data_IF_131079589257
#
_entry.id   IF_131079589257
#
_cell.length_a   1.000
_cell.length_b   1.000
_cell.length_c   1.000
_cell.angle_alpha   90.00
_cell.angle_beta   90.00
_cell.angle_gamma   90.00
#
_symmetry.space_group_name_H-M   'P 1'
#
loop_
_entity.id
_entity.type
_entity.pdbx_description
1 polymer ?
#
# COMPACT_ATOMS: atom_id res chain seq x y z
N UNK A 1 37.81 7.76 -1.91
CA UNK A 1 38.29 7.81 -0.56
C UNK A 1 38.61 9.56 -0.22
N UNK A 2 38.29 9.72 1.14
CA UNK A 2 39.17 11.36 1.29
C UNK A 2 40.12 10.74 2.77
N UNK A 3 41.60 11.41 2.18
CA UNK A 3 42.47 11.06 2.99
C UNK A 3 42.68 12.38 3.48
N UNK A 4 42.35 12.51 5.11
CA UNK A 4 42.66 14.03 5.69
C UNK A 4 43.51 13.56 6.75
N UNK A 5 44.17 15.11 7.42
CA UNK A 5 44.61 14.98 8.78
C UNK A 5 43.62 15.82 9.60
N UNK A 6 44.15 15.96 10.61
CA UNK A 6 43.37 16.67 11.70
C UNK A 6 44.64 17.40 12.66
N UNK A 7 44.16 18.58 13.19
CA UNK A 7 45.10 19.40 13.93
C UNK A 7 44.92 19.04 15.45
N UNK A 8 45.77 19.35 16.69
CA UNK A 8 45.83 19.05 17.62
C UNK A 8 44.24 19.38 18.86
N UNK A 9 43.51 20.14 18.08
CA UNK A 9 42.07 20.20 18.29
C UNK A 9 40.95 19.68 17.42
N UNK A 10 41.49 18.58 16.50
CA UNK A 10 40.62 18.05 15.82
C UNK A 10 40.01 18.61 14.89
N UNK A 11 40.80 19.91 14.11
CA UNK A 11 40.16 20.70 13.11
C UNK A 11 40.89 20.58 11.84
N UNK A 12 40.14 19.84 10.52
CA UNK A 12 40.73 19.22 9.44
C UNK A 12 41.63 20.36 9.06
N UNK A 13 42.58 19.91 8.31
CA UNK A 13 44.36 20.52 7.84
C UNK A 13 43.51 20.81 6.50
N UNK A 14 43.02 21.34 5.34
CA UNK A 14 42.63 21.37 3.91
C UNK A 14 43.81 21.11 3.21
N UNK A 15 45.17 21.60 3.85
CA UNK A 15 46.25 21.21 2.77
C UNK A 15 47.35 19.71 2.91
N UNK A 16 46.19 18.91 3.78
CA UNK A 16 47.01 17.71 3.92
C UNK A 16 46.02 16.84 2.92
N UNK A 17 45.01 16.88 2.16
CA UNK A 17 44.23 16.61 1.22
C UNK A 17 45.09 16.48 0.01
N UNK A 18 45.61 15.77 -0.04
CA UNK A 18 46.48 14.86 -1.83
C UNK A 18 45.16 14.68 -3.10
N UNK A 19 45.05 15.64 -3.96
CA UNK A 19 44.23 15.29 -4.88
C UNK A 19 44.39 14.00 -5.71
N UNK A 20 45.88 13.34 -5.66
CA UNK A 20 46.08 12.12 -6.56
C UNK A 20 45.71 11.10 -5.54
N UNK A 21 45.43 10.82 -4.54
CA UNK A 21 44.45 10.09 -3.24
C UNK A 21 43.49 10.21 -2.50
N UNK A 22 43.28 11.49 -2.33
CA UNK A 22 41.81 12.35 -2.06
C UNK A 22 41.04 12.27 -3.39
N UNK A 23 39.47 11.79 -3.81
CA UNK A 23 39.01 11.93 -4.44
C UNK A 23 37.94 10.51 -4.74
N UNK A 24 37.15 10.79 -6.13
CA UNK A 24 36.19 9.69 -6.14
C UNK A 24 36.89 8.45 -6.60
N UNK A 25 36.86 7.31 -6.34
CA UNK A 25 37.25 6.05 -7.00
C UNK A 25 35.96 5.73 -6.97
N UNK A 26 35.94 4.72 -8.38
CA UNK A 26 35.15 4.34 -9.28
C UNK A 26 34.92 2.92 -8.53
N UNK A 27 33.67 2.67 -8.33
CA UNK A 27 33.72 1.06 -7.62
C UNK A 27 32.98 0.06 -8.81
N UNK A 28 34.08 0.40 -9.56
CA UNK A 28 33.76 -0.49 -10.96
C UNK A 28 34.78 -1.90 -11.11
N UNK A 29 35.14 -2.34 -12.28
CA UNK A 29 36.15 -3.15 -12.55
C UNK A 29 37.38 -2.83 -12.41
N UNK A 30 37.46 -1.75 -12.92
CA UNK A 30 38.73 -1.31 -13.26
C UNK A 30 38.93 -0.65 -11.95
N UNK A 31 38.44 -0.20 -11.00
CA UNK A 31 38.34 0.39 -9.30
C UNK A 31 38.78 -0.69 -8.73
N UNK A 32 38.33 -1.86 -8.71
CA UNK A 32 38.47 -3.20 -8.20
C UNK A 32 40.04 -3.28 -8.43
N UNK A 33 40.58 -3.73 -9.88
CA UNK A 33 41.73 -3.85 -10.22
C UNK A 33 42.81 -2.93 -9.91
N UNK A 34 42.54 -1.78 -10.05
CA UNK A 34 43.33 -0.84 -9.36
C UNK A 34 43.58 -1.00 -7.70
N UNK A 35 43.44 -1.11 -7.34
CA UNK A 35 43.50 -1.69 -5.84
C UNK A 35 43.92 -3.15 -5.53
N UNK A 36 44.10 -3.70 -6.52
CA UNK A 36 44.42 -5.12 -6.25
C UNK A 36 43.93 -6.15 -5.76
N UNK A 37 42.31 -5.71 -5.77
CA UNK A 37 41.16 -6.09 -4.89
C UNK A 37 40.49 -7.87 -5.74
N UNK A 38 40.14 -8.84 -5.14
CA UNK A 38 39.23 -9.88 -5.46
C UNK A 38 38.38 -10.07 -5.11
N UNK A 39 36.90 -9.92 -6.10
CA UNK A 39 35.98 -10.67 -4.97
C UNK A 39 35.99 -11.61 -4.15
N UNK A 40 35.18 -11.92 -3.06
CA UNK A 40 35.37 -12.42 -2.26
C UNK A 40 34.30 -13.65 -2.97
N UNK A 41 34.80 -14.75 -3.00
CA UNK A 41 34.07 -16.01 -3.63
C UNK A 41 32.69 -16.09 -2.93
N UNK A 42 32.22 -15.85 -1.72
CA UNK A 42 31.40 -16.58 -0.99
C UNK A 42 30.68 -15.12 -1.05
N UNK A 43 30.95 -13.90 -1.09
CA UNK A 43 29.92 -12.63 -1.35
C UNK A 43 29.53 -12.92 -2.96
N UNK A 44 30.08 -13.33 -4.01
CA UNK A 44 29.87 -13.73 -5.37
C UNK A 44 28.80 -14.43 -5.54
N UNK A 45 29.29 -15.97 -4.40
CA UNK A 45 28.07 -17.07 -4.28
C UNK A 45 26.64 -16.48 -4.43
N UNK A 46 26.35 -15.72 -3.22
CA UNK A 46 25.54 -15.08 -2.29
C UNK A 46 24.86 -14.19 -2.89
N UNK A 47 25.61 -13.16 -4.08
CA UNK A 47 24.78 -11.78 -4.74
C UNK A 47 24.63 -12.67 -6.25
N UNK A 48 25.26 -13.86 -6.62
CA UNK A 48 25.13 -14.48 -7.65
C UNK A 48 23.00 -15.32 -7.49
N UNK A 49 23.43 -15.88 -6.32
CA UNK A 49 22.12 -16.60 -6.18
C UNK A 49 21.26 -15.59 -5.76
N UNK A 50 20.76 -14.24 -5.26
CA UNK A 50 20.31 -13.59 -4.59
C UNK A 50 19.82 -12.81 -6.45
N UNK A 51 20.31 -12.43 -7.35
CA UNK A 51 20.37 -12.19 -8.52
C UNK A 51 19.47 -13.02 -9.24
N UNK A 52 19.50 -14.06 -8.99
CA UNK A 52 18.96 -15.22 -9.81
C UNK A 52 17.25 -15.37 -9.32
N UNK A 53 17.19 -15.21 -7.98
CA UNK A 53 15.41 -14.84 -7.13
C UNK A 53 14.95 -13.57 -7.63
N UNK A 54 15.93 -12.31 -7.22
CA UNK A 54 15.44 -11.22 -7.80
C UNK A 54 14.59 -11.45 -9.14
N UNK A 55 15.41 -11.56 -10.42
CA UNK A 55 15.56 -11.92 -11.73
C UNK A 55 14.27 -12.59 -12.11
N UNK A 56 14.07 -13.53 -11.40
CA UNK A 56 12.60 -14.83 -11.74
C UNK A 56 11.57 -13.78 -10.94
N UNK A 57 11.60 -13.17 -10.11
CA UNK A 57 10.81 -12.41 -9.87
C UNK A 57 10.24 -10.88 -10.59
N UNK A 58 11.28 -9.90 -11.17
CA UNK A 58 11.42 -9.28 -12.17
C UNK A 58 10.95 -9.73 -13.22
N UNK A 59 11.07 -10.72 -13.91
CA UNK A 59 10.17 -11.40 -15.02
C UNK A 59 9.28 -11.87 -15.27
N UNK A 60 8.42 -11.92 -13.74
CA UNK A 60 6.81 -12.20 -13.82
C UNK A 60 6.08 -11.13 -13.87
N UNK A 61 5.44 -10.60 -15.12
CA UNK A 61 4.76 -9.03 -15.56
C UNK A 61 3.30 -9.56 -15.14
N UNK A 62 2.50 -8.63 -14.48
CA UNK A 62 1.57 -8.48 -13.97
C UNK A 62 0.64 -7.70 -14.53
N UNK A 63 1.04 -6.16 -14.99
CA UNK A 63 0.47 -5.15 -15.68
C UNK A 63 1.86 -3.74 -15.78
N UNK A 64 1.19 -2.66 -16.42
CA UNK A 64 1.57 -1.85 -16.88
C UNK A 64 1.01 -0.36 -16.53
N UNK A 65 2.00 0.46 -15.51
CA UNK A 65 1.87 2.24 -15.69
C UNK A 65 2.43 3.30 -15.86
N UNK A 66 2.17 4.24 -16.78
CA UNK A 66 2.81 4.83 -17.37
C UNK A 66 3.35 5.80 -16.16
N UNK A 67 3.11 6.06 -15.24
CA UNK A 67 3.24 7.14 -13.95
C UNK A 67 3.96 6.26 -12.52
N UNK A 68 4.81 6.73 -12.15
CA UNK A 68 5.00 6.40 -10.48
C UNK A 68 3.99 6.28 -9.96
N UNK A 69 4.12 4.95 -8.58
CA UNK A 69 3.03 4.99 -7.74
C UNK A 69 3.88 5.03 -6.57
N UNK A 70 3.16 5.56 -5.68
CA UNK A 70 3.53 6.29 -4.44
C UNK A 70 2.92 5.88 -3.39
N UNK A 71 3.68 5.01 -3.49
CA UNK A 71 3.99 4.09 -1.56
C UNK A 71 4.87 4.14 -0.83
N UNK A 72 5.29 5.37 -0.43
CA UNK A 72 6.52 6.01 0.25
C UNK A 72 5.79 6.32 1.51
N UNK A 73 6.33 6.30 3.20
CA UNK A 73 6.13 5.89 4.16
C UNK A 73 5.46 7.63 4.60
N UNK A 74 5.84 8.99 3.86
CA UNK A 74 5.16 10.26 3.96
C UNK A 74 4.16 10.66 3.66
N UNK A 75 3.59 10.25 2.34
CA UNK A 75 2.79 10.19 2.07
C UNK A 75 1.08 9.16 2.07
N UNK A 76 1.78 7.90 2.01
CA UNK A 76 0.36 6.77 2.23
C UNK A 76 0.02 6.73 3.88
N UNK A 77 0.51 7.20 4.33
CA UNK A 77 0.16 7.46 5.83
C UNK A 77 -0.17 9.12 6.61
N UNK A 78 -0.37 9.92 5.08
CA UNK A 78 -0.76 11.35 5.89
C UNK A 78 -1.71 12.07 4.88
N UNK A 79 -2.01 11.32 3.53
CA UNK A 79 -2.50 11.62 1.95
C UNK A 79 -3.08 10.61 1.21
N UNK A 80 -3.72 10.97 0.55
CA UNK A 80 -4.56 9.98 -0.60
C UNK A 80 -3.30 9.51 -1.26
N UNK A 81 -2.80 8.18 -1.81
CA UNK A 81 -2.03 8.09 -2.98
C UNK A 81 -2.12 7.13 -3.90
N UNK A 82 -1.95 7.50 -5.21
CA UNK A 82 -2.31 6.39 -6.33
C UNK A 82 -2.06 4.90 -6.23
N UNK A 83 -0.86 4.50 -5.53
CA UNK A 83 -0.96 3.33 -5.34
C UNK A 83 -2.04 3.12 -4.00
N UNK A 84 -2.62 4.03 -2.82
CA UNK A 84 -3.09 3.50 -2.18
C UNK A 84 -4.82 3.26 -2.62
N UNK A 85 -4.57 4.12 -3.85
CA UNK A 85 -6.30 3.98 -4.60
C UNK A 85 -6.32 2.74 -5.27
N UNK A 86 -5.19 2.46 -6.25
CA UNK A 86 -4.98 1.53 -6.70
C UNK A 86 -4.95 -0.17 -6.03
N UNK A 87 -4.46 -0.13 -4.73
CA UNK A 87 -4.86 -1.14 -4.08
C UNK A 87 -6.01 -1.24 -3.50
N UNK A 88 -6.25 -0.39 -3.19
CA UNK A 88 -7.71 -0.63 -2.30
C UNK A 88 -8.94 -0.84 -3.41
N UNK A 89 -8.31 -0.26 -4.41
CA UNK A 89 -9.66 -0.70 -5.74
C UNK A 89 -9.90 -2.18 -5.79
N UNK A 90 -8.45 -2.39 -6.02
CA UNK A 90 -7.92 -4.06 -6.28
C UNK A 90 -8.52 -5.17 -5.44
N UNK A 91 -7.94 -5.15 -3.94
CA UNK A 91 -8.97 -5.90 -2.81
C UNK A 91 -10.64 -5.41 -2.88
N UNK A 92 -11.09 -3.99 -3.35
CA UNK A 92 -12.70 -4.32 -3.57
C UNK A 92 -13.13 -5.29 -4.73
N UNK A 93 -12.24 -4.82 -6.13
CA UNK A 93 -13.10 -6.23 -7.20
C UNK A 93 -12.61 -7.56 -6.90
N UNK A 94 -11.70 -7.67 -6.26
CA UNK A 94 -11.01 -9.16 -5.63
C UNK A 94 -12.04 -9.57 -5.02
N UNK A 95 -12.71 -8.74 -3.73
CA UNK A 95 -13.63 -9.15 -2.83
C UNK A 95 -15.30 -9.64 -3.88
N UNK A 96 -15.17 -8.22 -4.94
CA UNK A 96 -16.63 -8.72 -5.83
C UNK A 96 -16.84 -10.19 -6.08
N UNK A 97 -15.62 -10.46 -6.69
CA UNK A 97 -15.65 -11.91 -6.82
C UNK A 97 -16.10 -12.97 -5.52
N UNK A 98 -16.10 -12.91 -4.51
CA UNK A 98 -16.69 -13.45 -3.65
C UNK A 98 -18.09 -13.71 -3.00
N UNK A 99 -18.17 -11.72 -2.84
CA UNK A 99 -19.38 -11.29 -2.55
C UNK A 99 -19.44 -10.22 -3.43
N UNK A 100 -20.34 -9.95 -4.37
CA UNK A 100 -21.09 -9.45 -5.22
C UNK A 100 -21.81 -7.96 -4.39
N UNK A 101 -21.99 -8.41 -2.86
CA UNK A 101 -22.85 -7.09 -2.42
C UNK A 101 -21.83 -6.08 -1.25
N UNK A 102 -20.37 -6.67 -1.53
CA UNK A 102 -19.65 -6.09 -0.86
C UNK A 102 -19.03 -4.37 -1.96
N UNK A 103 -19.60 -3.53 -1.21
CA UNK A 103 -19.47 -1.97 -2.25
C UNK A 103 -18.18 -1.08 -1.22
N UNK A 104 -17.23 -1.25 -0.42
CA UNK A 104 -16.31 -0.31 -0.52
C UNK A 104 -14.92 -1.22 0.17
N UNK A 105 -13.97 -0.54 -0.24
CA UNK A 105 -12.50 -1.42 0.82
C UNK A 105 -11.93 -0.43 1.24
N UNK A 106 -11.35 -0.47 2.37
CA UNK A 106 -9.86 0.11 2.70
C UNK A 106 -8.79 -0.27 3.11
N UNK A 107 -7.70 0.14 3.04
CA UNK A 107 -6.65 -0.69 4.33
C UNK A 107 -5.80 0.59 5.07
N UNK A 108 -4.99 0.20 5.38
CA UNK A 108 -4.23 0.91 6.15
C UNK A 108 -2.80 1.13 5.64
N UNK A 109 -2.33 2.47 5.68
CA UNK A 109 -1.20 2.88 4.52
C UNK A 109 0.30 2.09 5.26
N UNK A 110 0.08 2.03 6.56
CA UNK A 110 1.11 1.42 6.77
C UNK A 110 1.60 -0.23 6.31
N UNK A 111 0.82 -0.78 5.51
CA UNK A 111 0.19 -2.07 4.82
C UNK A 111 1.23 -1.97 3.36
N UNK A 112 1.67 -0.63 3.09
CA UNK A 112 2.18 -0.20 1.88
C UNK A 112 3.55 0.14 1.71
N UNK A 113 5.06 -0.74 1.42
CA UNK A 113 6.23 -0.65 1.94
C UNK A 113 6.89 -0.15 1.20
N UNK A 114 6.68 0.19 -0.41
CA UNK A 114 7.66 0.38 -1.44
C UNK A 114 6.85 0.92 -2.49
N UNK A 115 7.35 2.02 -2.99
CA UNK A 115 6.55 2.40 -4.29
C UNK A 115 7.12 1.29 -5.33
N UNK A 116 5.81 1.96 -6.65
CA UNK A 116 6.71 0.97 -7.91
C UNK A 116 6.45 2.12 -8.81
N UNK A 117 8.22 1.76 -9.14
CA UNK A 117 8.89 3.24 -9.92
C UNK A 117 10.03 3.55 -9.89
N UNK A 118 10.35 4.74 -10.19
CA UNK A 118 12.09 4.93 -10.04
C UNK A 118 11.75 6.30 -9.23
N UNK A 119 12.80 6.76 -8.58
CA UNK A 119 13.11 8.37 -8.06
C UNK A 119 14.69 8.28 -8.83
N UNK A 120 14.67 9.03 -10.04
CA UNK A 120 15.88 9.29 -10.72
C UNK A 120 16.29 11.01 -9.95
N UNK A 121 17.31 11.04 -10.37
CA UNK A 121 17.85 13.05 -10.21
C UNK A 121 17.85 13.29 -11.60
N UNK A 122 17.07 14.26 -11.65
CA UNK A 122 16.58 15.42 -12.96
C UNK A 122 17.64 15.49 -13.82
N UNK A 123 17.88 15.17 -15.10
CA UNK A 123 18.67 15.14 -15.79
C UNK A 123 19.72 16.13 -15.99
N UNK A 124 21.12 16.28 -15.33
CA UNK A 124 22.07 17.57 -15.14
C UNK A 124 21.41 17.82 -13.87
N UNK A 125 20.65 17.77 -12.74
CA UNK A 125 20.66 17.95 -11.55
C UNK A 125 21.50 18.49 -10.42
N UNK A 126 22.20 19.25 -9.88
CA UNK A 126 22.98 18.75 -8.80
C UNK A 126 22.43 19.42 -7.19
N UNK A 127 21.36 19.98 -7.61
CA UNK A 127 19.80 20.14 -6.50
C UNK A 127 19.42 18.71 -6.33
N UNK A 128 19.66 17.93 -4.90
CA UNK A 128 19.21 16.44 -4.33
C UNK A 128 17.91 16.89 -4.32
N UNK A 129 17.49 18.25 -4.17
CA UNK A 129 15.86 18.67 -4.34
C UNK A 129 15.01 17.94 -5.66
N UNK A 130 15.99 18.23 -7.32
CA UNK A 130 15.88 18.22 -8.22
C UNK A 130 15.47 16.69 -8.34
N UNK A 131 14.36 15.76 -8.44
CA UNK A 131 14.01 14.81 -8.81
C UNK A 131 13.06 14.35 -9.51
N UNK A 132 12.77 13.26 -10.59
CA UNK A 132 11.49 13.11 -11.46
C UNK A 132 11.50 11.69 -11.03
N UNK A 133 10.01 11.20 -10.92
CA UNK A 133 9.68 10.50 -10.15
C UNK A 133 8.85 9.64 -11.33
N UNK A 134 9.48 8.57 -12.00
CA UNK A 134 8.98 7.70 -13.19
C UNK A 134 8.54 6.45 -12.92
N UNK A 135 8.35 5.81 -13.87
CA UNK A 135 7.43 4.73 -13.85
C UNK A 135 8.43 3.45 -13.62
N UNK A 136 8.39 2.43 -13.75
CA UNK A 136 9.26 1.60 -13.51
C UNK A 136 10.20 1.10 -14.56
N UNK A 137 11.29 1.38 -13.90
CA UNK A 137 12.36 1.18 -15.10
C UNK A 137 12.39 -0.22 -15.89
N UNK A 138 12.82 -0.29 -16.75
CA UNK A 138 13.44 -1.29 -18.35
C UNK A 138 14.61 -2.54 -16.86
N UNK A 139 14.04 -3.65 -17.54
CA UNK A 139 15.79 -4.33 -16.66
C UNK A 139 15.44 -5.08 -17.74
N UNK A 140 16.16 -4.76 -18.78
CA UNK A 140 17.20 -5.96 -19.87
C UNK A 140 17.59 -7.08 -19.84
N UNK A 141 17.33 -7.08 -18.52
CA UNK A 141 18.73 -8.60 -18.21
C UNK A 141 17.81 -9.86 -17.87
N UNK A 142 16.23 -9.35 -18.11
CA UNK A 142 15.45 -10.50 -17.05
C UNK A 142 14.55 -9.90 -18.72
N UNK A 143 14.42 -9.19 -19.72
CA UNK A 143 13.14 -8.81 -20.43
C UNK A 143 12.22 -8.14 -20.23
N UNK A 144 12.14 -7.04 -19.10
CA UNK A 144 11.58 -6.10 -18.45
C UNK A 144 11.13 -5.40 -19.19
N UNK A 145 10.66 -4.60 -19.57
CA UNK A 145 10.15 -3.07 -20.16
C UNK A 145 9.62 -2.02 -19.34
N UNK A 146 9.95 -0.99 -19.69
CA UNK A 146 9.96 0.34 -19.10
C UNK A 146 8.28 0.33 -19.00
N UNK A 147 7.82 0.17 -17.45
CA UNK A 147 6.58 0.50 -17.21
C UNK A 147 5.93 -1.04 -16.46
N UNK A 148 6.53 -1.64 -17.15
CA UNK A 148 5.83 -2.90 -16.69
C UNK A 148 6.02 -3.24 -15.17
N UNK A 149 5.04 -3.96 -14.67
CA UNK A 149 5.31 -4.35 -13.01
C UNK A 149 4.79 -5.51 -12.95
N UNK A 150 6.06 -5.93 -12.01
CA UNK A 150 6.29 -7.28 -12.01
C UNK A 150 6.25 -7.87 -10.71
N UNK A 151 6.00 -9.17 -10.32
CA UNK A 151 5.88 -9.82 -9.00
C UNK A 151 6.94 -8.66 -8.11
N UNK A 152 8.15 -8.60 -8.18
CA UNK A 152 8.94 -7.80 -7.52
C UNK A 152 8.08 -6.48 -7.07
N UNK A 153 7.84 -6.01 -8.11
CA UNK A 153 7.36 -4.48 -7.83
C UNK A 153 6.30 -4.70 -6.25
N UNK A 154 5.33 -5.87 -6.83
CA UNK A 154 4.23 -5.86 -6.13
C UNK A 154 4.44 -6.20 -4.65
N UNK A 155 5.68 -7.55 -4.19
CA UNK A 155 6.29 -8.18 -3.56
C UNK A 155 6.81 -7.32 -2.69
N UNK A 156 7.74 -6.01 -2.92
CA UNK A 156 8.53 -4.77 -2.18
C UNK A 156 7.23 -3.98 -2.18
N UNK A 157 6.12 -3.68 -2.57
CA UNK A 157 5.07 -2.69 -2.45
C UNK A 157 3.99 -3.70 -1.23
N UNK A 158 3.49 -4.58 -1.24
CA UNK A 158 2.96 -5.51 0.15
C UNK A 158 3.65 -6.39 0.54
N UNK A 159 4.79 -6.08 1.04
CA UNK A 159 5.78 -7.17 1.66
C UNK A 159 4.85 -8.02 2.77
N UNK A 160 4.17 -8.02 3.25
CA UNK A 160 3.39 -8.70 4.34
C UNK A 160 2.45 -9.51 4.01
N UNK A 161 1.65 -9.46 2.35
CA UNK A 161 1.26 -10.09 1.74
C UNK A 161 -0.05 -10.98 2.13
N UNK A 162 -1.00 -9.77 3.28
CA UNK A 162 -2.09 -9.93 4.40
C UNK A 162 -3.33 -10.45 3.42
N UNK A 163 -3.96 -11.86 4.21
CA UNK A 163 -5.47 -12.29 3.21
C UNK A 163 -6.37 -10.60 3.52
N UNK A 164 -7.51 -10.87 2.64
CA UNK A 164 -8.40 -10.47 2.30
C UNK A 164 -9.71 -11.01 3.06
N UNK A 165 -10.19 -9.98 4.27
CA UNK A 165 -11.05 -10.39 4.85
C UNK A 165 -12.80 -8.94 4.48
N UNK A 166 -14.00 -9.92 4.28
CA UNK A 166 -14.77 -9.36 4.33
C UNK A 166 -15.88 -8.69 5.78
N UNK A 167 -16.53 -7.89 5.86
CA UNK A 167 -17.27 -7.44 7.08
C UNK A 167 -18.11 -6.75 6.56
N UNK A 168 -18.99 -6.78 7.29
CA UNK A 168 -20.16 -5.64 7.81
C UNK A 168 -20.25 -4.69 8.59
N UNK A 169 -20.58 -3.59 8.92
CA UNK A 169 -20.85 -2.70 9.78
C UNK A 169 -22.10 -1.67 9.13
N UNK A 170 -22.13 -1.18 10.38
CA UNK A 170 -23.63 0.07 10.21
C UNK A 170 -23.09 1.37 9.91
N UNK A 171 -23.71 2.18 9.56
CA UNK A 171 -23.49 3.33 8.85
C UNK A 171 -22.70 4.32 10.37
N UNK A 172 -23.42 4.06 11.17
CA UNK A 172 -22.06 4.22 13.06
C UNK A 172 -20.85 3.76 12.69
N UNK A 173 -20.47 2.51 12.75
CA UNK A 173 -19.54 1.90 12.85
C UNK A 173 -18.67 1.96 11.80
N UNK A 174 -18.89 2.29 10.65
CA UNK A 174 -18.32 3.37 9.53
C UNK A 174 -18.02 4.39 9.68
N UNK A 175 -18.49 5.02 10.09
CA UNK A 175 -18.32 6.66 10.09
C UNK A 175 -16.79 6.27 11.40
N UNK A 176 -17.07 5.75 12.90
CA UNK A 176 -16.09 5.47 13.39
C UNK A 176 -15.02 4.80 13.16
N UNK A 177 -14.95 3.81 12.03
CA UNK A 177 -13.58 3.53 11.50
C UNK A 177 -12.94 4.45 10.86
N UNK A 178 -13.27 5.01 10.08
CA UNK A 178 -12.82 6.37 9.21
C UNK A 178 -12.26 7.50 10.04
N UNK A 179 -12.75 7.61 11.27
CA UNK A 179 -12.55 8.44 12.45
C UNK A 179 -11.27 7.89 12.84
N UNK A 180 -11.53 6.74 13.51
CA UNK A 180 -9.95 6.42 14.03
C UNK A 180 -9.47 6.12 13.61
N UNK A 181 -9.40 5.96 11.57
CA UNK A 181 -8.09 5.83 10.94
C UNK A 181 -7.25 6.98 10.62
N UNK A 182 -7.82 8.20 11.10
CA UNK A 182 -7.33 9.75 11.06
C UNK A 182 -7.32 10.13 12.24
N UNK A 183 -7.36 9.44 13.60
CA UNK A 183 -7.67 10.14 14.76
C UNK A 183 -6.13 10.70 15.33
N UNK A 184 -5.06 9.79 14.51
CA UNK A 184 -3.55 9.87 14.47
C UNK A 184 -2.78 11.18 13.86
N UNK A 185 -3.93 11.68 13.02
CA UNK A 185 -2.89 12.81 11.73
C UNK A 185 -2.59 13.95 12.67
N UNK A 186 -1.79 14.33 12.32
CA UNK A 186 -1.21 15.23 13.03
C UNK A 186 0.57 15.91 11.98
N UNK A 187 0.83 17.41 12.33
CA UNK A 187 1.86 17.58 11.25
C UNK A 187 3.41 17.29 11.82
N UNK A 188 3.70 16.43 10.94
CA UNK A 188 5.44 15.47 10.87
C UNK A 188 4.88 13.84 11.23
N UNK A 189 3.70 13.78 11.64
CA UNK A 189 3.19 12.45 12.05
C UNK A 189 2.63 11.61 10.92
N UNK A 190 3.65 10.12 10.81
CA UNK A 190 3.37 9.21 9.90
C UNK A 190 2.46 8.30 10.55
N UNK A 191 1.08 7.88 10.83
CA UNK A 191 0.34 6.87 11.08
C UNK A 191 -0.16 5.91 10.53
N UNK A 192 0.44 5.02 10.48
CA UNK A 192 0.51 3.51 10.18
C UNK A 192 -1.14 3.54 10.06
N UNK A 193 -1.80 3.85 10.56
CA UNK A 193 -3.68 3.15 10.06
C UNK A 193 -4.13 4.46 9.56
N UNK A 194 -3.65 5.33 9.03
CA UNK A 194 -4.05 6.30 7.95
C UNK A 194 -4.94 5.07 6.25
N UNK A 195 -5.75 5.65 6.18
CA UNK A 195 -6.82 4.73 5.59
C UNK A 195 -6.05 5.29 3.90
N UNK A 196 -6.31 4.30 3.37
CA UNK A 196 -6.46 4.38 1.88
C UNK A 196 -7.35 3.76 1.08
N UNK A 197 -8.41 3.75 0.48
CA UNK A 197 -9.81 3.66 0.19
C UNK A 197 -10.31 3.67 -1.05
N UNK A 198 -10.68 2.70 -1.23
CA UNK A 198 -11.67 2.37 -2.58
C UNK A 198 -13.47 2.62 -2.28
N UNK A 199 -13.53 3.33 -3.45
CA UNK A 199 -15.63 3.30 -3.29
C UNK A 199 -16.05 4.01 -2.21
N UNK A 200 -15.19 4.77 -1.53
CA UNK A 200 -15.63 5.90 -0.30
C UNK A 200 -14.68 7.22 -0.75
N UNK A 201 -15.23 8.60 -0.48
CA UNK A 201 -14.90 9.43 -0.58
C UNK A 201 -15.18 10.11 1.06
N UNK A 202 -13.90 10.86 1.72
CA UNK A 202 -14.35 11.48 2.58
C UNK A 202 -13.41 12.66 2.67
N UNK A 203 -14.11 13.75 3.82
CA UNK A 203 -13.00 14.98 4.12
C UNK A 203 -13.14 14.74 5.87
N UNK A 204 -12.18 15.78 6.14
CA UNK A 204 -11.75 15.47 7.20
C UNK A 204 -10.58 16.88 7.43
N UNK A 205 -10.76 17.13 9.21
CA UNK A 205 -10.30 18.81 9.63
C UNK A 205 -9.06 17.66 10.58
N UNK A 206 -8.14 17.66 10.84
CA UNK A 206 -6.92 17.05 11.52
C UNK A 206 -6.73 18.47 12.51
N UNK A 207 -7.67 19.16 12.93
CA UNK A 207 -7.55 20.11 14.13
C UNK A 207 -8.08 20.13 14.93
N UNK A 208 -9.39 19.31 14.57
CA UNK A 208 -10.51 18.82 15.32
C UNK A 208 -10.15 18.31 16.43
N UNK A 209 -10.54 17.73 17.95
CA UNK A 209 -10.35 16.47 18.52
C UNK A 209 -10.64 15.05 18.31
N UNK A 210 -9.68 14.08 18.09
CA UNK A 210 -9.70 12.71 17.43
C UNK A 210 -11.02 11.86 17.80
N UNK A 211 -11.73 11.01 17.14
CA UNK A 211 -12.82 10.61 16.49
C UNK A 211 -14.14 12.10 16.50
N UNK A 212 -13.93 12.77 16.23
CA UNK A 212 -14.81 13.92 15.47
C UNK A 212 -14.07 15.11 14.17
N UNK A 213 -13.48 14.43 13.53
CA UNK A 213 -12.59 14.83 12.46
C UNK A 213 -13.08 14.62 11.07
N UNK A 214 -13.59 14.01 10.72
CA UNK A 214 -14.65 13.21 9.19
C UNK A 214 -15.75 14.35 9.41
N UNK A 215 -15.90 15.20 8.52
CA UNK A 215 -16.61 16.46 8.05
C UNK A 215 -17.84 15.78 7.18
N UNK A 216 -17.31 14.78 5.95
CA UNK A 216 -18.29 14.12 5.12
C UNK A 216 -17.69 12.89 4.81
N UNK A 217 -18.49 11.99 4.51
CA UNK A 217 -18.22 10.65 4.10
C UNK A 217 -19.32 10.04 3.55
N UNK A 218 -19.28 9.46 2.28
CA UNK A 218 -19.81 9.09 1.05
C UNK A 218 -19.56 8.03 0.86
N UNK A 219 -20.22 6.72 0.14
CA UNK A 219 -20.05 5.60 -0.66
C UNK A 219 -20.50 5.59 -1.74
N UNK A 220 -19.79 5.08 -2.84
CA UNK A 220 -19.88 4.94 -4.41
C UNK A 220 -20.26 3.87 -4.92
N UNK A 221 -21.41 3.29 -6.04
CA UNK A 221 -21.53 2.65 -6.95
C UNK A 221 -20.21 2.50 -7.86
N UNK A 222 -19.90 1.71 -8.91
CA UNK A 222 -19.09 1.29 -9.77
C UNK A 222 -18.85 2.21 -10.91
N UNK A 223 -19.79 3.31 -11.17
CA UNK A 223 -19.56 3.97 -11.96
C UNK A 223 -19.25 5.75 -11.13
N UNK A 224 -18.77 5.44 -10.39
CA UNK A 224 -18.14 6.98 -9.04
C UNK A 224 -19.54 7.76 -8.53
N UNK A 225 -21.01 7.13 -8.50
CA UNK A 225 -22.10 8.28 -8.61
C UNK A 225 -21.83 7.38 -6.61
N UNK A 226 -22.30 8.47 -6.16
CA UNK A 226 -22.76 8.55 -4.78
C UNK A 226 -24.39 7.82 -4.60
N UNK A 227 -23.96 6.59 -3.92
CA UNK A 227 -25.63 5.53 -2.93
C UNK A 227 -25.39 6.09 -1.73
N UNK A 228 -24.58 6.10 -0.95
CA UNK A 228 -25.54 7.21 -0.11
C UNK A 228 -24.35 7.70 0.73
N UNK A 229 -24.56 8.93 1.53
CA UNK A 229 -23.94 9.73 2.57
C UNK A 229 -24.30 8.96 3.86
N UNK A 230 -22.91 8.72 4.28
CA UNK A 230 -22.44 8.39 5.76
C UNK A 230 -22.34 9.60 6.98
N UNK A 231 -21.85 10.43 6.34
CA UNK A 231 -21.73 12.11 7.20
C UNK A 231 -21.61 13.19 6.38
N UNK A 232 -22.32 14.13 7.30
CA UNK A 232 -22.20 15.37 6.39
C UNK A 232 -22.07 16.44 7.34
N UNK A 233 -21.42 17.28 7.31
CA UNK A 233 -21.42 18.87 8.41
C UNK A 233 -20.81 18.02 9.56
N UNK A 234 -20.21 17.22 9.77
CA UNK A 234 -19.82 16.21 11.24
C UNK A 234 -20.89 15.71 11.61
N UNK A 235 -21.43 15.60 11.21
CA UNK A 235 -22.94 14.67 11.57
C UNK A 235 -23.46 13.30 10.96
N UNK A 236 -23.66 12.39 11.19
CA UNK A 236 -24.24 11.15 10.81
C UNK A 236 -25.37 11.28 9.88
N UNK A 237 -25.52 10.63 8.98
CA UNK A 237 -26.90 10.92 8.19
C UNK A 237 -27.30 9.76 7.88
N UNK A 238 -28.72 9.96 8.28
CA UNK A 238 -29.84 8.37 8.12
C UNK A 238 -29.74 7.73 9.06
N UNK A 239 -30.08 6.78 8.69
CA UNK A 239 -30.41 5.94 9.78
C UNK A 239 -29.09 5.24 10.10
N UNK A 240 -28.45 5.33 11.91
CA UNK A 240 -27.59 4.84 12.07
C UNK A 240 -26.78 3.20 12.10
N UNK A 241 -28.33 2.66 11.70
CA UNK A 241 -28.20 1.27 11.91
C UNK A 241 -28.07 0.03 10.25
N UNK A 242 -28.50 1.26 9.41
CA UNK A 242 -28.28 0.24 7.92
C UNK A 242 -26.79 0.25 8.00
N UNK A 243 -26.45 -1.06 6.86
CA UNK A 243 -25.14 -1.68 7.05
C UNK A 243 -24.77 -1.45 5.26
N UNK A 244 -23.30 -1.82 5.82
CA UNK A 244 -22.65 -1.87 4.61
C UNK A 244 -21.42 -2.89 4.59
N UNK A 245 -21.59 -3.98 3.64
CA UNK A 245 -20.65 -4.99 3.34
C UNK A 245 -19.21 -4.44 2.72
N UNK A 246 -18.29 -4.60 3.34
CA UNK A 246 -16.59 -3.89 2.70
C UNK A 246 -15.88 -4.97 3.17
N UNK A 247 -14.44 -4.64 2.77
CA UNK A 247 -13.31 -5.06 2.33
C UNK A 247 -12.06 -5.00 3.18
N UNK A 248 -11.38 -5.99 3.97
CA UNK A 248 -10.02 -4.95 3.97
C UNK A 248 -9.20 -5.99 4.16
N UNK A 249 -7.83 -5.96 4.67
CA UNK A 249 -6.64 -6.83 4.79
C UNK A 249 -6.97 -7.22 6.70
N UNK A 250 -6.73 -8.40 6.84
CA UNK A 250 -6.53 -9.12 7.68
C UNK A 250 -6.27 -8.30 8.72
N UNK A 251 -5.18 -8.12 8.40
CA UNK A 251 -4.07 -7.44 9.90
C UNK A 251 -5.35 -5.71 10.27
N UNK A 252 -6.22 -5.18 9.56
CA UNK A 252 -6.61 -4.29 9.69
C UNK A 252 -8.26 -5.11 10.82
N UNK A 253 -8.78 -6.09 9.97
CA UNK A 253 -9.73 -6.64 10.64
C UNK A 253 -9.77 -7.08 11.84
N UNK A 254 -8.56 -7.52 12.53
CA UNK A 254 -8.03 -8.68 13.94
C UNK A 254 -7.63 -6.90 14.31
N UNK A 255 -7.68 -5.81 13.76
CA UNK A 255 -7.29 -4.28 14.42
C UNK A 255 -8.68 -3.97 15.08
N UNK A 256 -8.75 -3.17 16.41
CA UNK A 256 -9.62 -2.01 16.66
C UNK A 256 -9.79 -0.84 15.54
N UNK A 257 -10.80 -0.44 15.42
CA UNK A 257 -12.56 -0.56 15.55
C UNK A 257 -13.35 -1.66 15.54
N UNK A 258 -13.02 -2.80 14.16
CA UNK A 258 -13.40 -3.77 13.98
C UNK A 258 -13.55 -4.66 14.73
N UNK A 259 -12.58 -4.97 15.37
CA UNK A 259 -12.44 -5.93 16.40
C UNK A 259 -13.18 -5.99 17.71
N UNK A 260 -13.75 -4.69 18.10
CA UNK A 260 -14.43 -4.20 18.51
C UNK A 260 -16.44 -4.71 18.31
N UNK A 261 -16.60 -4.07 16.91
CA UNK A 261 -17.86 -4.80 16.47
C UNK A 261 -18.01 -6.01 16.09
N UNK A 262 -17.10 -6.83 16.07
CA UNK A 262 -17.37 -7.87 15.68
C UNK A 262 -17.55 -8.59 17.00
N UNK A 263 -16.47 -8.32 18.10
CA UNK A 263 -16.76 -8.66 19.27
C UNK A 263 -18.23 -8.56 19.81
N UNK A 264 -18.67 -7.17 19.66
CA UNK A 264 -20.18 -6.85 20.22
C UNK A 264 -21.23 -7.07 19.35
N UNK A 265 -21.07 -7.88 18.25
CA UNK A 265 -21.91 -8.56 17.49
C UNK A 265 -21.66 -9.27 16.13
N UNK A 266 -21.40 -10.79 16.37
CA UNK A 266 -20.62 -11.19 15.88
C UNK A 266 -21.17 -11.53 14.30
N UNK A 267 -22.97 -11.75 14.37
CA UNK A 267 -24.04 -12.01 13.52
C UNK A 267 -23.53 -11.32 12.60
N UNK A 268 -23.84 -9.84 12.95
CA UNK A 268 -23.81 -8.51 12.21
C UNK A 268 -23.04 -8.51 11.52
N UNK A 269 -21.75 -8.40 12.05
CA UNK A 269 -20.29 -7.85 11.57
C UNK A 269 -20.28 -9.05 10.40
N UNK A 270 -20.37 -10.06 10.61
CA UNK A 270 -20.40 -11.07 9.13
C UNK A 270 -19.26 -11.33 8.46
N UNK A 271 -18.28 -11.70 9.55
CA UNK A 271 -16.56 -11.21 9.01
C UNK A 271 -16.43 -12.68 8.41
N UNK A 272 -15.98 -12.91 7.16
CA UNK A 272 -15.00 -13.95 6.32
C UNK A 272 -14.03 -13.85 6.05
N UNK A 273 -13.32 -14.32 6.61
CA UNK A 273 -11.82 -14.55 6.09
C UNK A 273 -11.47 -15.12 4.90
N UNK A 274 -10.80 -14.98 3.76
CA UNK A 274 -10.49 -15.84 2.20
C UNK A 274 -9.53 -16.86 2.68
N UNK A 275 -8.65 -16.86 3.37
CA UNK A 275 -7.71 -17.89 3.95
C UNK A 275 -8.71 -18.65 5.00
N UNK A 276 -9.78 -18.52 5.16
CA UNK A 276 -10.59 -19.67 6.72
C UNK A 276 -9.35 -19.27 7.63
N UNK A 277 -10.11 -19.96 8.65
CA UNK A 277 -9.18 -19.94 9.65
C UNK A 277 -8.39 -21.04 10.27
N UNK A 278 -6.95 -20.40 10.87
CA UNK A 278 -5.99 -21.41 11.38
C UNK A 278 -6.51 -22.59 11.66
N UNK A 279 -5.88 -23.30 11.51
CA UNK A 279 -5.80 -24.94 12.35
C UNK A 279 -4.14 -25.77 12.71
N UNK A 280 -4.17 -24.60 13.62
CA UNK A 280 -2.68 -24.50 14.00
C UNK A 280 -1.93 -25.95 14.33
N UNK A 281 -2.86 -26.78 14.90
CA UNK A 281 -2.45 -27.96 15.11
C UNK A 281 -2.95 -29.08 14.42
N UNK A 282 -3.43 -29.21 13.50
CA UNK A 282 -4.05 -30.04 12.28
C UNK A 282 -5.14 -31.23 12.42
N UNK A 283 -6.09 -30.81 13.58
CA UNK A 283 -6.77 -31.61 13.60
C UNK A 283 -7.83 -31.54 13.24
N UNK A 284 -8.02 -30.60 12.52
CA UNK A 284 -9.29 -30.22 11.81
C UNK A 284 -10.71 -29.22 12.88
N UNK A 285 -9.82 -29.64 14.37
CA UNK A 285 -11.14 -28.81 15.16
C UNK A 285 -10.79 -27.59 15.34
N UNK A 286 -11.68 -26.77 15.87
CA UNK A 286 -11.95 -25.22 15.97
C UNK A 286 -10.92 -25.11 16.99
N UNK A 287 -10.15 -24.89 17.35
CA UNK A 287 -9.63 -23.92 18.92
C UNK A 287 -10.44 -22.49 19.49
N UNK A 288 -10.64 -21.73 20.43
CA UNK A 288 -11.33 -21.12 20.89
C UNK A 288 -10.88 -20.03 20.24
N UNK A 289 -9.26 -19.65 20.12
CA UNK A 289 -8.27 -18.96 19.56
C UNK A 289 -8.15 -18.82 18.30
N UNK A 290 -8.51 -19.54 17.45
CA UNK A 290 -8.47 -19.92 16.10
C UNK A 290 -10.21 -19.49 15.34
N UNK A 291 -11.04 -19.14 16.73
CA UNK A 291 -12.30 -18.49 15.90
C UNK A 291 -12.73 -17.11 15.34
N UNK A 292 -11.94 -16.84 14.18
CA UNK A 292 -11.60 -15.25 14.13
C UNK A 292 -12.90 -14.59 13.79
N UNK A 293 -14.06 -15.06 13.24
CA UNK A 293 -15.91 -14.41 13.15
C UNK A 293 -16.78 -15.03 14.12
N UNK A 294 -16.09 -15.57 15.29
CA UNK A 294 -16.82 -15.84 16.71
C UNK A 294 -17.97 -16.38 16.07
N UNK A 295 -18.03 -17.54 15.34
CA UNK A 295 -19.48 -18.14 14.99
C UNK A 295 -19.70 -19.28 15.78
N UNK A 296 -18.28 -20.50 16.26
CA UNK A 296 -18.16 -21.58 17.01
C UNK A 296 -17.93 -22.74 15.68
N UNK A 297 -18.07 -22.31 14.62
CA UNK A 297 -17.77 -23.73 13.27
C UNK A 297 -16.34 -23.12 12.61
N UNK A 298 -15.39 -24.14 12.30
CA UNK A 298 -14.00 -23.82 11.76
C UNK A 298 -14.26 -23.58 10.10
N UNK A 299 -14.30 -22.64 9.74
CA UNK A 299 -14.63 -22.05 8.28
C UNK A 299 -13.22 -22.40 7.48
N UNK A 300 -13.23 -23.07 6.58
CA UNK A 300 -12.14 -23.39 5.32
C UNK A 300 -12.08 -22.39 4.43
N UNK A 301 -10.36 -22.12 3.77
CA UNK A 301 -10.62 -21.34 2.47
C UNK A 301 -11.18 -21.05 1.66
N UNK A 302 -11.77 -20.03 1.30
CA UNK A 302 -12.53 -19.93 0.10
C UNK A 302 -11.71 -20.60 -0.73
N UNK A 303 -12.78 -21.15 -2.05
CA UNK A 303 -12.46 -21.55 -3.12
C UNK A 303 -12.34 -20.49 -3.95
N UNK A 304 -10.96 -20.55 -5.13
CA UNK A 304 -11.07 -19.42 -6.01
C UNK A 304 -12.06 -19.41 -7.07
N UNK A 305 -12.93 -18.43 -7.13
CA UNK A 305 -14.02 -18.37 -8.07
C UNK A 305 -13.55 -18.01 -9.32
N UNK A 306 -12.36 -17.88 -9.98
CA UNK A 306 -11.93 -17.98 -11.04
C UNK A 306 -10.49 -18.26 -11.51
N UNK A 307 -10.47 -19.02 -12.67
CA UNK A 307 -8.84 -19.33 -13.11
C UNK A 307 -7.76 -17.45 -12.97
N UNK A 308 -7.40 -17.59 -11.88
CA UNK A 308 -6.14 -16.54 -11.46
C UNK A 308 -4.90 -16.46 -12.62
N UNK A 309 -4.51 -15.39 -13.18
CA UNK A 309 -3.16 -15.19 -13.63
C UNK A 309 -2.17 -15.54 -12.87
N UNK A 310 -2.14 -14.74 -11.56
CA UNK A 310 -1.31 -14.80 -10.55
C UNK A 310 -1.11 -16.24 -10.11
N UNK A 311 0.03 -17.02 -10.35
CA UNK A 311 0.65 -17.95 -9.29
C UNK A 311 1.64 -17.73 -8.23
N UNK A 312 2.22 -16.41 -7.72
CA UNK A 312 2.70 -16.28 -6.89
C UNK A 312 2.52 -16.44 -5.90
N UNK A 313 1.27 -15.93 -5.50
CA UNK A 313 0.41 -15.76 -4.20
C UNK A 313 -0.56 -16.72 -4.24
N UNK A 314 -1.37 -16.70 -3.04
CA UNK A 314 -2.17 -17.71 -3.14
C UNK A 314 -3.61 -16.90 -3.40
N UNK A 315 -4.29 -17.06 -3.89
CA UNK A 315 -5.78 -17.04 -4.09
C UNK A 315 -6.13 -16.32 -2.39
N UNK A 316 -7.10 -14.89 -2.63
CA UNK A 316 -7.58 -14.30 -1.16
C UNK A 316 -5.97 -13.50 -0.60
N UNK A 317 -5.13 -13.50 -1.26
CA UNK A 317 -3.91 -12.22 -0.64
C UNK A 317 -3.88 -10.76 -1.07
N UNK A 318 -3.46 -10.01 -0.77
CA UNK A 318 -3.39 -9.25 -1.41
C UNK A 318 -2.17 -8.50 -2.37
N UNK A 319 -1.55 -9.39 -2.17
CA UNK A 319 -0.60 -8.98 -3.54
C UNK A 319 -1.35 -10.15 -4.97
N UNK A 320 -1.57 -11.35 -4.69
CA UNK A 320 -3.04 -11.58 -5.54
C UNK A 320 -3.98 -10.94 -6.13
N UNK A 321 -4.62 -9.63 -5.17
CA UNK A 321 -5.25 -9.34 -5.79
C UNK A 321 -5.03 -8.25 -6.56
N UNK A 322 -3.93 -7.30 -6.19
CA UNK A 322 -3.23 -6.35 -7.00
C UNK A 322 -2.75 -6.89 -8.05
N UNK A 323 -1.90 -8.16 -8.53
CA UNK A 323 -1.55 -8.69 -9.54
C UNK A 323 -2.78 -9.15 -10.60
N UNK A 324 -3.66 -9.63 -10.39
CA UNK A 324 -5.07 -9.77 -10.98
C UNK A 324 -5.79 -8.52 -11.06
N UNK A 325 -5.89 -7.56 -10.96
CA UNK A 325 -6.41 -6.44 -11.09
C UNK A 325 -5.54 -5.80 -11.83
N UNK A 326 -4.22 -5.88 -12.18
CA UNK A 326 -3.21 -5.05 -13.10
C UNK A 326 -2.89 -5.84 -14.61
N UNK A 327 -3.23 -7.01 -14.17
CA UNK A 327 -3.46 -8.09 -15.33
C UNK A 327 -5.00 -7.73 -15.87
N UNK A 328 -5.98 -7.93 -15.62
CA UNK A 328 -7.14 -7.59 -16.10
C UNK A 328 -7.58 -5.95 -17.10
N UNK A 329 -7.32 -5.08 -16.05
CA UNK A 329 -7.61 -3.89 -15.98
C UNK A 329 -6.22 -2.82 -16.97
N UNK A 330 -5.01 -3.33 -16.51
CA UNK A 330 -3.78 -2.15 -17.44
C UNK A 330 -2.68 -3.60 -17.80
N UNK A 331 -3.49 -4.51 -19.13
CA UNK A 331 -2.37 -5.69 -19.22
C UNK A 331 -1.64 -5.50 -19.78
N UNK A 332 -1.08 -4.26 -20.53
CA UNK A 332 -0.50 -3.84 -21.80
C UNK A 332 -0.01 -1.84 -21.50
N UNK A 333 1.08 -1.63 -21.95
CA UNK A 333 1.77 -0.36 -22.33
C UNK A 333 0.82 0.59 -22.75
N UNK A 334 -0.04 0.37 -23.71
CA UNK A 334 -1.37 0.69 -24.48
C UNK A 334 -2.33 0.79 -23.35
N UNK A 335 -3.42 0.17 -22.59
CA UNK A 335 -3.91 0.45 -21.45
C UNK A 335 -3.14 0.46 -19.85
N UNK A 336 -1.86 1.21 -20.00
CA UNK A 336 -1.01 1.22 -19.02
C UNK A 336 -1.97 2.17 -17.64
N UNK A 337 -2.02 1.76 -16.56
CA UNK A 337 -2.62 2.47 -15.42
C UNK A 337 -1.55 3.97 -15.37
N UNK A 338 -2.67 5.47 -15.70
CA UNK A 338 -2.01 6.73 -15.90
C UNK A 338 -2.54 7.66 -14.40
N UNK A 339 -3.30 7.62 -13.65
CA UNK A 339 -3.44 8.38 -13.00
C UNK A 339 -2.30 8.96 -11.56
N UNK A 340 -1.89 10.10 -12.45
CA UNK A 340 -0.22 10.30 -11.56
C UNK A 340 -0.79 10.41 -10.00
N UNK A 341 0.35 10.33 -9.40
CA UNK A 341 0.10 10.99 -7.92
C UNK A 341 -0.26 12.60 -7.37
N UNK A 342 -0.96 12.99 -6.83
CA UNK A 342 -0.95 14.41 -7.05
C UNK A 342 -1.04 15.65 -5.63
N UNK A 343 -0.75 16.41 -5.76
CA UNK A 343 -0.27 17.43 -4.67
C UNK A 343 -1.95 17.26 -3.62
N UNK A 344 -1.97 17.30 -2.40
CA UNK A 344 -2.77 17.13 -1.41
C UNK A 344 -4.01 18.29 -1.60
N UNK A 345 -4.12 19.11 -2.31
CA UNK A 345 -4.66 20.39 -2.57
C UNK A 345 -5.70 19.64 -3.93
N UNK A 346 -5.45 18.94 -4.24
CA UNK A 346 -5.86 18.07 -5.65
C UNK A 346 -7.03 16.67 -4.97
N UNK A 347 -6.79 15.91 -3.68
CA UNK A 347 -6.65 14.72 -3.67
C UNK A 347 -8.60 15.22 -3.28
N UNK A 348 -9.11 14.25 -3.90
CA UNK A 348 -10.73 13.66 -4.61
C UNK A 348 -11.49 12.72 -3.49
N UNK A 349 -10.72 11.45 -3.39
CA UNK A 349 -10.78 10.74 -2.02
C UNK A 349 -10.98 10.31 -0.98
N UNK A 350 -9.63 11.40 -0.24
CA UNK A 350 -9.54 11.54 0.67
C UNK A 350 -9.00 13.00 1.27
N UNK A 351 -9.90 14.30 1.45
CA UNK A 351 -9.76 15.57 1.45
C UNK A 351 -9.43 15.39 2.88
N UNK A 352 -8.15 16.59 3.33
CA UNK A 352 -7.39 16.77 4.33
C UNK A 352 -8.04 18.28 4.38
N UNK A 353 -8.80 19.10 5.28
CA UNK A 353 -8.87 20.27 4.96
C UNK A 353 -7.82 21.35 5.73
N UNK A 354 -7.15 21.05 6.06
CA UNK A 354 -5.54 21.85 6.18
C UNK A 354 -5.23 21.98 4.92
N UNK A 355 -5.55 21.50 3.70
CA UNK A 355 -5.17 21.27 2.27
C UNK A 355 -6.18 21.89 0.97
N UNK A 356 -7.41 21.91 1.46
CA UNK A 356 -8.59 22.37 0.79
C UNK A 356 -9.57 22.91 1.98
N UNK A 357 -10.28 23.83 0.55
CA UNK A 357 -11.42 24.61 1.69
C UNK A 357 -12.29 23.74 1.11
N UNK A 358 -12.82 22.95 0.56
CA UNK A 358 -13.99 22.48 0.19
C UNK A 358 -13.87 20.72 0.60
N UNK A 359 -15.25 20.07 0.78
CA UNK A 359 -15.62 19.26 1.10
C UNK A 359 -16.04 18.00 -0.01
N UNK A 360 -15.83 16.26 0.22
CA UNK A 360 -16.35 15.68 -0.92
C UNK A 360 -17.75 15.72 -1.21
N UNK A 361 -18.71 16.46 -0.27
CA UNK A 361 -20.23 16.89 -0.59
C UNK A 361 -19.83 18.39 -0.53
N UNK A 362 -20.45 18.93 -1.70
CA UNK A 362 -20.62 20.74 -1.78
C UNK A 362 -21.71 21.16 -1.06
N UNK A 363 -21.00 21.91 -0.43
CA UNK A 363 -22.14 23.18 0.32
C UNK A 363 -23.44 23.36 -0.44
#
# INVERSE_FOLDING_TARGET
>A
RLVVDFDANGILIPSSIDPNISGAYATDDQGVEAVGGTPDPEVVEITNTLDEVIGTQDSNIFGNTKVFLRGDRAFVRTEETNLGNLTADANLAYAKTVDATTVFSFKNGGGIRSNIGVISAAKGGIDPNDFELLPPAANPAVGKEEGEVSQLDITNSLRFNNGLTLFTVTADQLLQTIEDAVAATAPGVTPGQFPQVGRLKFSFDSTRPANDRVLSLVVLDDQDQVIDVVAQNGELVGDPSRTFRGATISYVADGAPLSTFLSANPALFNRVDFWGEPDSNGNGVLDPDEDLNKNGIRDGAIPEPFEGFANFASFGSEQDALAEYLHEFFPTAANAFNQADTDPTLDERIQNLAFREDTVIPE
#
